data_IF_281007750297
#
_entry.id   IF_281007750297
#
_cell.length_a   1.000
_cell.length_b   1.000
_cell.length_c   1.000
_cell.angle_alpha   90.00
_cell.angle_beta   90.00
_cell.angle_gamma   90.00
#
_symmetry.space_group_name_H-M   'P 1'
#
loop_
_entity.id
_entity.type
_entity.pdbx_description
1 polymer ?
#
# COMPACT_ATOMS: atom_id res chain seq x y z
N UNK A 1 14.16 -8.86 -48.98
CA UNK A 1 15.22 -8.39 -48.22
C UNK A 1 14.62 -7.80 -46.87
N UNK A 2 14.53 -9.12 -46.28
CA UNK A 2 14.00 -8.84 -44.80
C UNK A 2 14.82 -7.86 -44.07
N UNK A 3 13.72 -6.74 -43.61
CA UNK A 3 15.11 -5.89 -42.95
C UNK A 3 14.89 -6.59 -41.14
N UNK A 4 16.23 -6.67 -40.86
CA UNK A 4 16.99 -7.52 -39.60
C UNK A 4 16.50 -6.34 -38.31
N UNK A 5 15.60 -6.43 -37.40
CA UNK A 5 14.88 -5.44 -36.80
C UNK A 5 16.28 -5.74 -35.65
N UNK A 6 16.72 -4.41 -35.67
CA UNK A 6 18.00 -4.32 -34.54
C UNK A 6 17.60 -4.42 -33.06
N UNK A 7 17.91 -5.20 -32.49
CA UNK A 7 17.84 -5.76 -31.08
C UNK A 7 18.57 -4.53 -30.55
N UNK A 8 17.89 -3.24 -29.19
CA UNK A 8 18.94 -2.64 -28.57
C UNK A 8 19.27 -3.40 -27.50
N UNK A 9 20.76 -3.07 -27.14
CA UNK A 9 21.61 -3.81 -26.52
C UNK A 9 21.61 -3.05 -25.02
N UNK A 10 21.92 -3.85 -24.25
CA UNK A 10 22.01 -3.03 -22.90
C UNK A 10 22.37 -1.93 -22.32
N UNK A 11 23.88 -1.91 -23.21
CA UNK A 11 25.13 -0.85 -23.39
C UNK A 11 24.62 0.47 -24.07
N UNK A 12 23.58 0.31 -24.95
CA UNK A 12 23.05 1.35 -25.72
C UNK A 12 21.40 1.95 -25.01
N UNK A 13 21.10 1.13 -24.17
CA UNK A 13 20.38 1.70 -23.06
C UNK A 13 20.38 1.97 -22.09
N UNK A 14 21.51 1.85 -21.46
CA UNK A 14 22.20 2.53 -20.25
C UNK A 14 22.88 3.63 -20.24
N UNK A 15 23.22 3.88 -22.27
CA UNK A 15 23.41 5.55 -22.94
C UNK A 15 22.46 6.60 -22.43
N UNK A 16 21.53 6.29 -23.34
CA UNK A 16 20.12 6.30 -22.82
C UNK A 16 19.42 6.79 -21.95
N UNK A 17 19.17 6.25 -20.95
CA UNK A 17 19.16 6.20 -19.61
C UNK A 17 19.57 7.56 -18.97
N UNK A 18 20.96 7.08 -19.10
CA UNK A 18 22.14 8.31 -18.79
C UNK A 18 21.81 9.91 -19.23
N UNK A 19 21.83 9.89 -20.53
CA UNK A 19 21.10 10.68 -21.30
C UNK A 19 20.11 11.82 -20.88
N UNK A 20 18.81 11.28 -20.58
CA UNK A 20 17.44 11.12 -20.11
C UNK A 20 17.52 11.53 -18.53
N UNK A 21 18.60 11.77 -18.13
CA UNK A 21 18.31 11.87 -16.17
C UNK A 21 18.26 13.15 -15.94
N UNK A 22 16.87 13.18 -15.59
CA UNK A 22 16.47 15.05 -15.07
C UNK A 22 17.47 15.17 -13.84
N UNK A 23 17.99 16.08 -13.45
CA UNK A 23 18.93 16.42 -12.17
C UNK A 23 17.79 16.78 -11.46
N UNK A 24 18.16 17.03 -10.12
CA UNK A 24 17.76 17.38 -8.81
C UNK A 24 17.40 18.58 -9.19
N UNK A 25 16.03 18.99 -8.48
CA UNK A 25 15.92 20.43 -8.57
C UNK A 25 16.56 21.24 -7.10
N UNK A 26 17.06 22.19 -6.97
CA UNK A 26 17.06 22.74 -5.55
C UNK A 26 16.13 24.07 -5.79
N UNK A 27 15.10 24.22 -4.32
CA UNK A 27 14.31 25.31 -4.18
C UNK A 27 14.74 26.34 -2.83
N UNK A 28 14.14 27.26 -2.61
CA UNK A 28 14.62 27.71 -1.66
C UNK A 28 12.89 27.65 -0.86
N UNK A 29 13.18 26.98 0.65
CA UNK A 29 11.66 27.38 1.12
C UNK A 29 12.20 28.04 2.74
N UNK A 30 11.36 28.73 3.13
CA UNK A 30 11.60 29.73 4.52
C UNK A 30 13.08 29.29 5.10
N UNK A 31 14.09 29.74 3.96
CA UNK A 31 15.61 30.09 4.25
C UNK A 31 16.97 28.85 4.04
N UNK A 32 15.62 27.89 4.41
CA UNK A 32 16.62 26.67 3.49
C UNK A 32 16.82 26.09 2.43
N UNK A 33 17.44 25.43 1.85
CA UNK A 33 17.91 24.63 0.20
C UNK A 33 16.82 23.31 0.53
N UNK A 34 16.02 22.97 -0.06
CA UNK A 34 15.27 21.67 -0.47
C UNK A 34 15.72 21.53 -2.50
N UNK A 35 15.93 20.00 -1.74
CA UNK A 35 16.91 19.57 -2.77
C UNK A 35 15.84 18.57 -3.57
N UNK A 36 15.23 18.61 -4.59
CA UNK A 36 14.33 17.37 -5.01
C UNK A 36 14.07 17.01 -5.78
N UNK A 37 14.22 15.22 -5.98
CA UNK A 37 14.28 14.66 -6.89
C UNK A 37 13.51 14.30 -7.77
N UNK A 38 13.92 14.20 -9.07
CA UNK A 38 12.71 14.00 -10.20
C UNK A 38 12.34 12.37 -10.13
N UNK A 39 13.11 11.62 -9.95
CA UNK A 39 12.46 10.11 -9.59
C UNK A 39 13.22 9.63 -8.61
N UNK A 40 12.96 8.86 -8.04
CA UNK A 40 13.35 7.83 -7.12
C UNK A 40 13.60 6.55 -7.39
N UNK A 41 14.61 5.68 -7.14
CA UNK A 41 14.81 4.36 -7.20
C UNK A 41 13.85 3.33 -6.96
N UNK A 42 14.19 2.37 -7.73
CA UNK A 42 12.99 1.36 -7.52
C UNK A 42 13.03 0.49 -5.99
N UNK A 43 14.23 0.32 -5.44
CA UNK A 43 13.72 0.35 -3.88
C UNK A 43 13.31 1.07 -3.02
N UNK A 44 13.64 2.57 -3.12
CA UNK A 44 12.43 3.80 -2.51
C UNK A 44 11.13 3.66 -2.99
N UNK A 45 10.50 3.13 -4.10
CA UNK A 45 9.43 3.26 -4.71
C UNK A 45 8.77 1.64 -3.90
N UNK A 46 9.17 0.71 -3.70
CA UNK A 46 8.87 -0.21 -2.97
C UNK A 46 8.47 0.04 -1.61
N UNK A 47 9.82 0.45 -1.12
CA UNK A 47 9.81 1.23 0.74
C UNK A 47 8.64 1.96 0.82
N UNK A 48 8.13 2.90 -0.33
CA UNK A 48 7.58 3.85 -0.27
C UNK A 48 5.77 3.19 -0.20
N UNK A 49 5.71 1.89 -0.87
CA UNK A 49 4.22 1.66 -0.87
C UNK A 49 4.58 0.49 0.01
N UNK A 50 5.21 -0.16 0.88
CA UNK A 50 5.37 -0.88 1.93
C UNK A 50 4.80 -0.32 3.18
N UNK A 51 5.87 1.29 3.39
CA UNK A 51 5.12 2.37 4.38
C UNK A 51 4.43 2.43 4.44
N UNK A 52 3.36 3.06 3.54
CA UNK A 52 1.96 3.41 3.18
C UNK A 52 1.14 2.42 3.55
N UNK A 53 1.18 1.23 2.99
CA UNK A 53 0.24 0.59 2.94
C UNK A 53 0.30 -0.38 4.54
N UNK A 54 1.76 -0.73 5.02
CA UNK A 54 1.81 -1.08 6.57
C UNK A 54 1.12 -0.20 7.39
N UNK A 55 1.41 0.81 7.24
CA UNK A 55 1.04 2.02 8.66
C UNK A 55 -0.52 2.38 8.16
N UNK A 56 -1.01 1.88 7.30
CA UNK A 56 -2.84 1.64 6.91
C UNK A 56 -3.10 0.78 7.69
N UNK A 57 -2.96 -0.23 8.43
CA UNK A 57 -3.31 -1.60 8.81
C UNK A 57 -2.61 -1.37 10.37
N UNK A 58 -3.48 -1.22 11.04
CA UNK A 58 -3.77 -1.84 13.02
C UNK A 58 -4.47 -3.23 12.83
N UNK A 59 -4.61 -3.28 14.29
CA UNK A 59 -5.11 -4.26 15.36
C UNK A 59 -6.74 -4.37 14.91
N UNK A 60 -7.38 -3.22 14.34
CA UNK A 60 -8.74 -2.74 14.23
C UNK A 60 -9.08 -3.03 12.64
N UNK A 61 -8.01 -3.35 11.76
CA UNK A 61 -8.30 -3.03 10.52
C UNK A 61 -7.59 -2.27 9.57
N UNK A 62 -8.17 -1.74 8.30
CA UNK A 62 -7.57 -0.67 7.37
C UNK A 62 -8.29 0.88 7.97
N UNK A 63 -7.30 1.34 7.97
CA UNK A 63 -7.89 3.16 8.36
C UNK A 63 -7.32 4.18 7.28
N UNK A 64 -8.01 3.94 6.70
CA UNK A 64 -8.15 4.73 5.18
C UNK A 64 -7.84 6.61 5.68
N UNK A 65 -8.36 7.35 6.75
CA UNK A 65 -8.05 8.01 7.09
C UNK A 65 -6.25 8.85 7.48
N UNK A 66 -5.69 7.78 7.40
CA UNK A 66 -4.17 8.06 7.86
C UNK A 66 -3.35 7.89 6.31
N UNK A 67 -4.45 7.58 5.73
CA UNK A 67 -3.48 7.61 4.39
C UNK A 67 -2.71 8.17 3.49
N UNK A 68 -3.50 9.65 3.09
CA UNK A 68 -3.23 10.64 2.55
C UNK A 68 -2.22 11.44 3.80
N UNK A 69 -2.40 11.16 4.64
CA UNK A 69 -1.02 12.14 5.81
C UNK A 69 0.16 11.01 5.52
N UNK A 70 0.17 10.21 5.24
CA UNK A 70 1.63 8.47 5.03
C UNK A 70 2.14 8.84 3.35
N UNK A 71 1.13 8.84 2.69
CA UNK A 71 1.70 9.56 1.44
C UNK A 71 2.20 10.72 0.73
N UNK A 72 1.65 11.93 1.72
CA UNK A 72 2.72 13.47 2.12
C UNK A 72 3.75 13.57 2.76
N UNK A 73 3.99 12.64 3.26
CA UNK A 73 4.69 12.26 4.62
C UNK A 73 5.90 11.58 4.07
N UNK A 74 5.66 10.35 3.37
CA UNK A 74 6.96 10.17 2.46
C UNK A 74 7.16 10.15 0.61
N UNK A 75 5.75 11.65 0.39
CA UNK A 75 6.89 12.64 -0.82
C UNK A 75 7.99 13.30 -0.39
N UNK A 76 7.88 13.91 0.49
CA UNK A 76 8.26 15.00 1.39
C UNK A 76 9.82 14.29 1.96
N UNK A 77 9.73 12.66 2.52
CA UNK A 77 11.22 12.82 2.85
C UNK A 77 11.82 11.59 2.09
N UNK A 78 11.35 11.38 0.78
CA UNK A 78 11.95 10.13 -0.34
C UNK A 78 12.12 11.07 -1.83
N UNK A 79 11.85 11.94 -1.92
CA UNK A 79 12.05 13.20 -3.11
C UNK A 79 12.31 14.12 -2.76
N UNK A 80 12.65 15.01 -1.89
CA UNK A 80 13.09 15.56 -1.17
C UNK A 80 13.55 15.35 0.45
N UNK A 81 14.60 16.35 0.59
CA UNK A 81 15.69 16.74 2.08
C UNK A 81 15.22 16.88 2.64
N UNK A 82 13.30 16.78 3.50
CA UNK A 82 12.77 17.15 4.08
C UNK A 82 13.06 15.82 5.76
N UNK A 83 13.33 16.27 6.59
CA UNK A 83 12.99 15.80 7.89
C UNK A 83 11.41 15.87 8.68
N UNK A 84 10.97 15.13 8.64
CA UNK A 84 9.65 15.15 9.51
C UNK A 84 9.56 15.12 11.42
N UNK A 85 9.03 16.30 11.44
CA UNK A 85 8.54 16.15 13.10
C UNK A 85 8.27 14.93 13.82
N UNK A 86 8.75 14.63 15.10
CA UNK A 86 8.36 13.01 15.65
C UNK A 86 6.61 13.59 16.14
N UNK A 87 6.76 14.99 16.76
CA UNK A 87 5.48 15.00 16.55
C UNK A 87 4.77 15.50 15.65
N UNK A 88 2.96 14.37 16.21
CA UNK A 88 1.96 14.55 14.93
C UNK A 88 0.92 16.28 14.34
N UNK A 89 1.27 17.19 15.26
CA UNK A 89 0.35 18.43 15.34
C UNK A 89 1.56 19.21 14.22
N UNK A 90 3.12 19.10 14.99
CA UNK A 90 3.75 19.99 13.69
C UNK A 90 3.70 19.15 12.39
N UNK A 91 4.03 17.59 12.33
CA UNK A 91 3.74 16.92 11.18
C UNK A 91 2.68 17.56 10.18
N UNK A 92 1.50 17.25 10.51
CA UNK A 92 0.23 17.52 10.02
C UNK A 92 0.44 19.14 9.65
N UNK A 93 1.13 19.98 10.09
CA UNK A 93 1.07 21.55 10.21
C UNK A 93 2.23 21.72 9.14
N UNK A 94 3.05 20.54 8.88
CA UNK A 94 4.19 21.49 8.03
C UNK A 94 3.09 20.72 6.59
N UNK A 95 2.27 19.49 6.48
CA UNK A 95 1.83 18.67 5.09
C UNK A 95 0.94 19.62 4.93
N UNK A 96 -0.08 20.05 5.65
CA UNK A 96 -1.48 20.68 5.39
C UNK A 96 -1.61 22.33 5.22
N UNK A 97 -0.91 22.87 6.42
CA UNK A 97 -0.76 24.29 6.67
C UNK A 97 0.44 24.89 6.09
N UNK A 98 1.40 24.42 4.77
CA UNK A 98 2.51 24.99 3.97
C UNK A 98 2.24 24.57 3.03
N UNK A 99 3.47 24.83 2.26
CA UNK A 99 3.57 24.71 0.70
C UNK A 99 4.30 23.50 0.74
N UNK A 100 4.82 23.12 1.22
CA UNK A 100 6.14 21.91 1.42
C UNK A 100 5.68 20.78 -0.18
N UNK A 101 4.87 20.45 0.77
CA UNK A 101 3.92 19.13 -0.64
C UNK A 101 4.14 20.10 -2.01
N UNK A 102 3.13 21.14 -2.27
CA UNK A 102 3.25 21.98 -3.11
C UNK A 102 4.31 22.03 -4.16
N UNK A 103 5.56 22.60 -3.36
CA UNK A 103 6.35 22.66 -3.96
C UNK A 103 7.45 21.53 -4.07
N UNK A 104 7.44 20.09 -3.46
CA UNK A 104 8.10 18.93 -3.96
C UNK A 104 7.22 18.32 -5.28
N UNK A 105 5.81 18.58 -5.02
CA UNK A 105 5.14 18.08 -6.44
C UNK A 105 4.89 18.16 -7.82
N UNK A 106 5.59 19.86 -7.72
CA UNK A 106 5.80 20.39 -8.75
C UNK A 106 7.13 20.25 -9.72
N UNK A 107 8.20 19.30 -9.01
CA UNK A 107 9.25 19.12 -9.59
C UNK A 107 9.73 17.45 -9.72
N UNK A 108 8.51 16.43 -9.18
CA UNK A 108 8.16 15.07 -9.23
C UNK A 108 8.25 14.42 -10.64
N UNK A 109 8.32 13.62 -11.15
CA UNK A 109 7.92 12.71 -12.10
C UNK A 109 6.28 12.24 -11.57
N UNK A 110 5.68 12.93 -12.56
CA UNK A 110 3.66 12.45 -11.97
C UNK A 110 3.87 10.88 -12.53
N UNK A 111 4.73 10.51 -13.55
CA UNK A 111 4.44 9.02 -14.02
C UNK A 111 4.78 7.75 -12.88
N UNK A 112 5.89 8.49 -12.46
CA UNK A 112 6.41 7.71 -11.32
C UNK A 112 5.23 7.56 -9.91
N UNK A 113 5.27 9.10 -9.84
CA UNK A 113 3.82 9.09 -8.73
C UNK A 113 2.85 8.49 -8.94
N UNK A 114 2.26 8.10 -9.84
CA UNK A 114 1.18 7.88 -10.48
C UNK A 114 0.84 6.66 -10.44
N UNK A 115 2.20 5.65 -10.87
CA UNK A 115 2.31 4.43 -10.69
C UNK A 115 2.57 3.93 -8.90
N UNK A 116 3.32 4.60 -8.08
CA UNK A 116 3.08 4.41 -6.42
C UNK A 116 1.70 4.39 -6.25
N UNK A 117 1.16 5.27 -6.71
CA UNK A 117 -0.31 5.59 -5.96
C UNK A 117 -1.22 4.19 -5.81
N UNK A 118 -1.30 4.09 -7.93
CA UNK A 118 -1.80 2.68 -8.09
C UNK A 118 -1.39 1.36 -7.34
N UNK A 119 -0.32 1.58 -6.75
CA UNK A 119 0.28 0.20 -6.53
C UNK A 119 0.15 0.00 -4.42
N UNK A 120 -0.01 1.45 -4.26
CA UNK A 120 -0.84 1.41 -2.65
C UNK A 120 -2.03 0.72 -3.01
N UNK A 121 -2.94 1.49 -3.90
CA UNK A 121 -4.19 1.16 -3.88
C UNK A 121 -4.53 -0.40 -4.46
N UNK A 122 -4.01 -1.23 -4.82
CA UNK A 122 -3.73 -2.19 -5.05
C UNK A 122 -3.69 -2.84 -4.18
N UNK A 123 -2.39 -2.88 -3.56
CA UNK A 123 -1.86 -3.47 -2.74
C UNK A 123 -2.66 -3.64 -1.34
N UNK A 124 -3.78 -2.50 -0.89
CA UNK A 124 -4.37 -2.23 0.22
C UNK A 124 -5.71 -3.20 -0.46
N UNK A 125 -6.29 -3.24 -1.80
CA UNK A 125 -7.76 -3.86 -2.03
C UNK A 125 -7.24 -5.38 -1.73
N UNK A 126 -6.20 -5.29 -2.17
CA UNK A 126 -5.08 -7.45 -2.04
C UNK A 126 -5.78 -8.02 -1.00
N UNK A 127 -4.64 -7.17 -0.11
CA UNK A 127 -5.06 -7.39 1.55
C UNK A 127 -6.35 -7.26 2.03
N UNK A 128 -7.44 -6.31 1.63
CA UNK A 128 -8.54 -6.54 1.93
C UNK A 128 -9.81 -7.35 1.23
N UNK A 129 -9.15 -7.51 0.56
CA UNK A 129 -10.15 -8.75 0.13
C UNK A 129 -9.95 -10.49 0.32
N UNK A 130 -8.29 -10.43 0.63
CA UNK A 130 -8.29 -11.51 1.51
C UNK A 130 -8.24 -11.99 2.71
N UNK A 131 -8.27 -10.91 3.31
CA UNK A 131 -9.21 -10.74 4.63
C UNK A 131 -10.08 -11.72 4.47
N UNK A 132 -11.37 -10.67 3.70
CA UNK A 132 -13.04 -11.21 3.49
C UNK A 132 -12.88 -11.98 3.06
N UNK A 133 -11.87 -12.85 2.16
CA UNK A 133 -12.00 -14.64 1.78
C UNK A 133 -11.65 -15.23 2.95
N UNK A 134 -10.76 -14.78 3.71
CA UNK A 134 -10.27 -15.72 5.27
C UNK A 134 -11.35 -15.98 6.00
N UNK A 135 -11.91 -14.38 6.23
CA UNK A 135 -13.25 -14.81 7.05
C UNK A 135 -14.43 -15.39 6.68
N UNK A 136 -15.04 -15.12 5.17
CA UNK A 136 -15.74 -15.98 5.33
C UNK A 136 -15.57 -17.79 4.82
N UNK A 137 -14.33 -17.63 5.02
CA UNK A 137 -14.31 -19.13 4.73
C UNK A 137 -14.15 -19.50 6.17
N UNK A 138 -13.38 -19.44 7.20
CA UNK A 138 -14.28 -19.40 8.69
C UNK A 138 -15.22 -19.46 8.79
N UNK A 139 -16.09 -18.73 8.26
CA UNK A 139 -17.68 -18.58 8.56
C UNK A 139 -18.12 -20.00 7.97
N UNK A 140 -17.96 -20.42 6.88
CA UNK A 140 -18.65 -21.74 6.27
C UNK A 140 -17.96 -22.39 7.07
N UNK A 141 -16.43 -23.09 7.85
CA UNK A 141 -16.60 -24.07 8.29
C UNK A 141 -17.44 -23.50 9.81
N UNK A 142 -17.53 -22.86 10.01
CA UNK A 142 -17.99 -22.93 11.72
C UNK A 142 -19.43 -23.58 11.30
N UNK A 143 -19.87 -22.86 10.38
CA UNK A 143 -21.56 -23.47 9.98
C UNK A 143 -21.49 -24.68 9.73
N UNK A 144 -20.51 -25.55 8.85
CA UNK A 144 -20.80 -26.52 8.95
C UNK A 144 -20.31 -27.75 10.35
N UNK A 145 -19.53 -27.00 11.02
CA UNK A 145 -19.69 -27.60 12.20
C UNK A 145 -20.65 -27.73 13.43
N UNK A 146 -21.52 -26.66 12.96
CA UNK A 146 -23.13 -26.08 13.89
C UNK A 146 -23.78 -27.45 13.19
N UNK A 147 -23.58 -27.43 12.14
CA UNK A 147 -24.90 -28.26 11.52
C UNK A 147 -24.56 -29.99 11.30
N UNK A 148 -23.38 -30.40 11.83
CA UNK A 148 -22.88 -31.69 11.76
C UNK A 148 -23.34 -31.89 13.76
N UNK A 149 -22.89 -31.04 14.55
CA UNK A 149 -23.11 -31.08 16.11
C UNK A 149 -24.84 -31.24 15.81
N UNK A 150 -25.54 -30.27 15.31
CA UNK A 150 -27.20 -30.24 15.56
C UNK A 150 -27.58 -31.64 15.18
N UNK A 151 -27.36 -32.70 13.80
CA UNK A 151 -27.46 -33.67 13.41
C UNK A 151 -27.50 -34.24 14.54
N UNK A 152 -26.04 -34.82 15.10
CA UNK A 152 -25.50 -35.78 16.06
C UNK A 152 -26.24 -35.83 17.23
N UNK A 153 -26.68 -34.53 17.70
CA UNK A 153 -27.69 -34.30 18.54
C UNK A 153 -28.75 -34.53 18.28
N UNK A 154 -29.38 -34.39 17.45
CA UNK A 154 -31.06 -34.65 17.20
C UNK A 154 -30.81 -36.31 16.87
N UNK A 155 -29.70 -37.24 16.87
CA UNK A 155 -29.80 -38.59 16.74
C UNK A 155 -29.78 -39.22 17.66
N UNK A 156 -28.74 -38.53 18.32
CA UNK A 156 -28.79 -39.09 20.04
C UNK A 156 -30.07 -38.91 21.03
N UNK A 157 -31.24 -38.19 20.40
CA UNK A 157 -32.12 -37.71 20.98
C UNK A 157 -33.41 -39.13 20.77
N UNK A 158 -33.10 -39.31 19.08
CA UNK A 158 -33.98 -40.53 18.28
C UNK A 158 -33.67 -41.55 19.09
N UNK A 159 -32.19 -41.32 19.57
CA UNK A 159 -32.03 -42.81 19.88
C UNK A 159 -32.44 -43.43 21.20
N UNK A 160 -33.04 -42.11 22.13
CA UNK A 160 -33.36 -42.22 23.52
C UNK A 160 -34.70 -42.77 23.72
N UNK A 161 -35.59 -42.12 22.67
CA UNK A 161 -37.07 -42.60 22.54
C UNK A 161 -37.41 -43.49 22.15
N UNK A 162 -36.78 -44.75 21.56
CA UNK A 162 -36.26 -45.86 21.00
C UNK A 162 -36.77 -46.88 22.21
N UNK A 163 -36.16 -46.74 23.52
CA UNK A 163 -35.41 -47.68 24.07
C UNK A 163 -36.70 -47.89 25.04
N UNK A 164 -37.79 -47.22 25.45
CA UNK A 164 -38.86 -47.52 26.52
C UNK A 164 -40.11 -47.59 26.17
N UNK A 165 -40.42 -48.39 25.05
CA UNK A 165 -42.04 -49.22 24.97
C UNK A 165 -41.63 -50.73 24.49
N UNK A 166 -41.11 -50.84 26.11
CA UNK A 166 -41.28 -52.73 25.68
C UNK A 166 -41.24 -53.19 27.22
N UNK A 167 -42.48 -53.13 27.99
CA UNK A 167 -42.82 -53.69 28.65
C UNK A 167 -44.20 -54.00 29.35
#
# INVERSE_FOLDING_TARGET
MADKEKKISIASFDKVLKEQAVPNTTEHWFGNEVVIKHTISIAQMLAFVDNVVSSCFHDEGYMPEVKDLLIKSNLLTRYANFTLPENLEHRYTLIYNTDAVAIVSKHISSAQFDEILRAIDEKIDYICNTNIMAIEKQMQQLAASFEDVSKKTSEMFAGVNGSDVAK
#
